data_IF_437663068207
#
_entry.id   IF_437663068207
#
_cell.length_a   1.000
_cell.length_b   1.000
_cell.length_c   1.000
_cell.angle_alpha   90.00
_cell.angle_beta   90.00
_cell.angle_gamma   90.00
#
_symmetry.space_group_name_H-M   'P 1'
#
loop_
_entity.id
_entity.type
_entity.pdbx_description
1 polymer ?
#
# COMPACT_ATOMS: atom_id res chain seq x y z
N UNK A 1 -15.00 6.96 15.84
CA UNK A 1 -14.13 6.87 14.77
C UNK A 1 -13.85 5.04 14.71
N UNK A 2 -13.75 4.48 13.77
CA UNK A 2 -13.36 3.09 13.63
C UNK A 2 -12.30 3.41 12.25
N UNK A 3 -11.95 3.85 11.71
CA UNK A 3 -10.92 4.30 10.94
C UNK A 3 -9.54 4.70 11.53
N UNK A 4 -8.63 4.09 10.99
CA UNK A 4 -6.98 4.78 11.13
C UNK A 4 -6.89 6.03 11.01
N UNK A 5 -6.65 6.96 11.90
CA UNK A 5 -5.65 7.94 11.41
C UNK A 5 -5.24 7.84 10.18
N UNK A 6 -5.11 8.53 9.41
CA UNK A 6 -5.13 8.38 8.14
C UNK A 6 -3.53 7.41 7.50
N UNK A 7 -3.83 7.45 6.11
CA UNK A 7 -2.23 6.72 5.94
C UNK A 7 -1.42 7.65 5.67
N UNK A 8 -0.98 9.31 6.18
CA UNK A 8 -0.42 9.95 5.19
C UNK A 8 0.88 10.38 6.26
N UNK A 9 1.90 10.09 5.31
CA UNK A 9 3.47 9.75 5.58
C UNK A 9 3.81 8.52 5.65
N UNK A 10 2.90 7.77 5.64
CA UNK A 10 3.00 6.20 5.85
C UNK A 10 3.57 5.50 4.17
N UNK A 11 3.94 4.14 4.56
CA UNK A 11 4.19 3.05 3.85
C UNK A 11 3.91 1.86 4.27
N UNK A 12 3.81 1.04 3.59
CA UNK A 12 3.57 -0.21 3.51
C UNK A 12 3.45 -1.50 2.56
N UNK A 13 3.70 -2.95 3.04
CA UNK A 13 4.50 -3.45 1.83
C UNK A 13 2.95 -4.95 2.44
N UNK A 14 2.58 -5.56 1.05
CA UNK A 14 1.74 -6.74 1.75
C UNK A 14 2.52 -7.79 0.72
N UNK A 15 2.26 -9.03 1.44
CA UNK A 15 3.36 -10.17 0.38
C UNK A 15 1.60 -11.00 0.76
N UNK A 16 1.24 -11.91 -0.25
CA UNK A 16 0.65 -12.17 -0.23
C UNK A 16 0.33 -13.81 -1.14
N UNK A 17 0.45 -14.55 -0.25
CA UNK A 17 1.09 -16.04 -1.43
C UNK A 17 -0.58 -17.05 -1.16
N UNK A 18 -0.51 -18.16 -1.15
CA UNK A 18 -2.10 -19.30 -1.75
C UNK A 18 -2.16 -19.65 -0.32
N UNK A 19 -1.70 -19.39 1.07
CA UNK A 19 -2.01 -19.84 2.18
C UNK A 19 -1.76 -18.87 3.40
N UNK A 20 -1.71 -17.47 2.72
CA UNK A 20 -1.49 -16.53 4.07
C UNK A 20 -1.43 -15.03 3.21
N UNK A 21 -1.27 -14.23 3.88
CA UNK A 21 -0.82 -12.63 3.71
C UNK A 21 0.21 -11.96 4.47
N UNK A 22 0.93 -11.41 4.83
CA UNK A 22 1.95 -10.52 5.55
C UNK A 22 1.55 -9.48 5.31
N UNK A 23 0.97 -8.20 5.83
CA UNK A 23 0.58 -6.64 5.50
C UNK A 23 1.42 -6.06 6.55
N UNK A 24 2.78 -4.75 6.37
CA UNK A 24 3.55 -4.13 7.14
C UNK A 24 2.66 -2.89 6.51
N UNK A 25 2.62 -2.20 7.80
CA UNK A 25 2.26 -0.69 7.74
C UNK A 25 3.29 0.14 8.50
N UNK A 26 3.71 0.68 8.19
CA UNK A 26 5.11 1.69 8.85
C UNK A 26 4.88 3.20 8.65
N UNK A 27 5.30 3.77 9.47
CA UNK A 27 5.38 5.45 9.26
C UNK A 27 6.67 5.57 8.28
N UNK A 28 6.41 6.64 7.67
CA UNK A 28 7.81 6.76 6.69
C UNK A 28 9.64 7.36 7.58
N UNK A 29 9.68 6.78 8.50
CA UNK A 29 10.77 7.21 9.46
C UNK A 29 11.63 5.98 9.48
N UNK A 30 13.34 6.56 9.73
CA UNK A 30 14.40 5.77 9.30
C UNK A 30 14.41 4.50 10.63
N UNK A 31 13.17 4.63 12.23
CA UNK A 31 13.33 3.62 12.69
C UNK A 31 12.39 2.75 12.54
N UNK A 32 11.06 2.92 11.72
CA UNK A 32 10.00 2.18 11.54
C UNK A 32 10.59 1.59 10.53
N UNK A 33 11.31 1.67 9.80
CA UNK A 33 12.01 1.20 8.63
C UNK A 33 13.06 -0.03 8.73
N UNK A 34 14.10 0.54 9.90
CA UNK A 34 15.01 -0.47 10.97
C UNK A 34 14.35 -1.76 11.24
N UNK A 35 12.96 -1.63 11.79
CA UNK A 35 12.86 -2.25 12.66
C UNK A 35 11.87 -3.55 11.73
N UNK A 36 11.47 -2.61 10.19
CA UNK A 36 10.91 -3.94 9.05
C UNK A 36 12.03 -4.39 8.52
N UNK A 37 13.14 -4.16 8.61
CA UNK A 37 14.41 -4.65 8.01
C UNK A 37 15.18 -6.02 8.72
N UNK A 38 14.63 -5.79 10.60
CA UNK A 38 14.95 -6.41 11.92
C UNK A 38 13.77 -7.76 11.10
N UNK A 39 12.48 -7.30 11.47
CA UNK A 39 11.49 -8.24 11.54
C UNK A 39 10.63 -9.01 10.28
N UNK A 40 10.40 -8.11 9.02
CA UNK A 40 10.15 -8.72 8.18
C UNK A 40 10.86 -9.89 7.59
N UNK A 41 12.31 -10.39 7.32
CA UNK A 41 12.84 -11.21 7.09
C UNK A 41 12.32 -12.60 7.47
N UNK A 42 12.82 -12.35 9.09
CA UNK A 42 12.15 -13.40 9.64
C UNK A 42 10.87 -14.00 10.06
N UNK A 43 9.27 -13.27 9.56
CA UNK A 43 8.61 -13.38 9.50
C UNK A 43 8.40 -14.33 7.84
N UNK A 44 8.86 -13.78 6.57
CA UNK A 44 8.68 -14.18 5.42
C UNK A 44 9.34 -15.92 5.66
N UNK A 45 9.91 -15.78 6.55
CA UNK A 45 10.96 -16.97 7.05
C UNK A 45 9.91 -18.09 7.00
N UNK A 46 9.86 -17.59 8.78
CA UNK A 46 8.74 -18.37 9.64
C UNK A 46 7.30 -18.87 8.74
N UNK A 47 7.18 -18.19 7.41
CA UNK A 47 5.65 -18.59 6.97
C UNK A 47 6.07 -18.71 5.48
N UNK A 48 7.20 -18.89 4.79
CA UNK A 48 7.51 -19.05 3.81
C UNK A 48 6.70 -20.54 2.95
N UNK A 49 5.88 -21.39 3.71
CA UNK A 49 5.22 -22.23 3.19
C UNK A 49 3.82 -21.69 2.40
N UNK A 50 2.89 -20.89 3.25
CA UNK A 50 2.12 -20.35 3.15
C UNK A 50 2.31 -18.73 2.32
N UNK A 51 3.79 -18.45 2.13
CA UNK A 51 3.52 -17.53 1.13
C UNK A 51 4.37 -17.96 -0.55
N UNK A 52 4.24 -19.28 -0.18
CA UNK A 52 4.11 -20.12 -1.23
C UNK A 52 3.21 -19.26 -2.64
N UNK A 53 3.74 -18.94 -3.84
CA UNK A 53 3.60 -18.56 -5.34
C UNK A 53 3.00 -17.04 -4.90
N UNK A 54 3.83 -16.72 -3.99
CA UNK A 54 3.49 -15.40 -3.53
C UNK A 54 3.91 -14.28 -4.48
N UNK A 55 2.76 -13.31 -4.22
CA UNK A 55 2.90 -11.39 -4.87
C UNK A 55 3.26 -10.37 -3.61
N UNK A 56 4.11 -9.61 -4.18
CA UNK A 56 3.83 -9.09 -3.27
C UNK A 56 3.69 -7.25 -3.62
N UNK A 57 3.20 -5.87 -2.69
CA UNK A 57 2.95 -4.93 -3.57
C UNK A 57 3.60 -3.80 -2.04
N UNK A 58 3.64 -2.61 -2.86
CA UNK A 58 4.09 -1.70 -1.90
C UNK A 58 3.63 -0.70 -2.01
N UNK A 59 2.72 0.05 -1.62
CA UNK A 59 2.12 1.43 -1.26
C UNK A 59 2.44 2.26 -0.30
N UNK A 60 1.97 3.39 -0.38
CA UNK A 60 2.78 4.13 0.37
C UNK A 60 1.82 6.26 -0.20
N UNK A 61 1.73 6.59 0.65
CA UNK A 61 0.95 7.61 0.63
C UNK A 61 1.73 8.90 -0.68
N UNK A 62 1.29 9.15 -1.68
CA UNK A 62 1.41 10.09 -2.26
C UNK A 62 0.32 11.61 -2.35
N UNK A 63 0.69 12.66 -2.97
CA UNK A 63 0.42 14.05 -3.20
C UNK A 63 -0.19 14.21 -4.35
N UNK A 64 -1.55 14.57 -4.52
CA UNK A 64 -1.61 15.01 -6.00
C UNK A 64 -0.85 15.45 -7.00
N UNK A 65 -0.10 16.91 -6.28
CA UNK A 65 0.89 17.57 -7.27
C UNK A 65 2.25 17.66 -7.25
N UNK A 66 2.20 16.09 -6.49
CA UNK A 66 3.49 15.01 -6.47
C UNK A 66 3.60 13.51 -6.38
N UNK A 67 2.96 13.21 -7.16
CA UNK A 67 2.86 11.76 -7.31
C UNK A 67 3.70 10.87 -7.89
N UNK A 68 5.16 11.96 -8.42
CA UNK A 68 6.00 10.95 -8.47
C UNK A 68 7.17 10.90 -7.30
N UNK A 69 6.93 11.82 -6.45
CA UNK A 69 8.02 12.03 -5.29
C UNK A 69 8.27 10.26 -4.81
N UNK A 70 7.12 9.79 -4.48
CA UNK A 70 7.08 8.39 -4.60
C UNK A 70 8.58 7.20 -4.68
N UNK A 71 8.92 7.65 -5.78
CA UNK A 71 10.16 6.72 -6.40
C UNK A 71 11.46 6.97 -6.00
N UNK A 72 11.76 8.37 -5.05
CA UNK A 72 12.88 8.45 -4.85
C UNK A 72 13.34 8.23 -3.32
N UNK A 73 12.12 7.79 -2.64
CA UNK A 73 12.41 8.18 -1.15
C UNK A 73 12.71 6.39 -0.99
N UNK A 74 14.10 6.70 -0.27
CA UNK A 74 15.22 5.76 0.43
C UNK A 74 14.46 4.50 1.21
N UNK A 75 13.48 4.62 1.85
CA UNK A 75 13.05 3.81 3.00
C UNK A 75 11.86 2.90 1.88
N UNK A 76 11.11 3.57 0.89
CA UNK A 76 10.64 2.13 -0.10
C UNK A 76 11.51 1.16 -0.81
N UNK A 77 12.67 1.97 -1.32
CA UNK A 77 13.82 1.06 -1.78
C UNK A 77 14.31 -0.32 -1.01
N UNK A 78 14.41 0.22 0.64
CA UNK A 78 14.55 -0.55 1.44
C UNK A 78 13.37 -1.81 1.77
N UNK A 79 12.84 -1.75 1.96
CA UNK A 79 11.60 -2.24 1.93
C UNK A 79 10.97 -3.42 0.38
N UNK A 80 11.75 -2.66 -0.29
CA UNK A 80 11.91 -3.53 -1.86
C UNK A 80 12.59 -4.44 -1.78
N UNK A 81 13.96 -3.89 -1.17
CA UNK A 81 15.29 -4.79 -1.44
C UNK A 81 15.14 -5.74 -0.32
N UNK A 82 14.35 -5.50 1.10
CA UNK A 82 13.43 -7.09 2.01
C UNK A 82 13.08 -7.99 0.82
N UNK A 83 11.96 -7.60 0.41
CA UNK A 83 11.08 -8.78 -0.31
C UNK A 83 11.84 -9.35 -1.49
N UNK A 84 12.55 -8.31 -2.21
CA UNK A 84 13.51 -8.82 -3.01
C UNK A 84 14.63 -10.24 -2.58
N UNK A 85 15.11 -9.81 -1.76
CA UNK A 85 16.48 -10.71 -1.23
C UNK A 85 15.83 -11.95 -0.58
N UNK A 86 14.66 -11.46 0.12
CA UNK A 86 14.05 -12.94 0.45
C UNK A 86 13.08 -13.90 0.00
N UNK A 87 12.45 -13.32 -1.14
CA UNK A 87 11.50 -13.92 -1.71
C UNK A 87 11.67 -13.95 -3.41
N UNK A 88 12.95 -13.22 -3.75
CA UNK A 88 13.26 -13.00 -5.62
C UNK A 88 11.96 -12.82 -6.31
N UNK A 89 10.94 -11.65 -5.09
CA UNK A 89 9.72 -10.91 -6.22
C UNK A 89 10.26 -9.51 -6.02
N UNK A 90 10.11 -8.70 -7.15
CA UNK A 90 9.33 -7.21 -6.77
C UNK A 90 8.06 -6.89 -6.75
N UNK A 91 8.19 -6.16 -5.31
CA UNK A 91 6.81 -5.70 -5.55
C UNK A 91 6.32 -4.84 -6.67
N UNK A 92 5.08 -5.36 -6.32
CA UNK A 92 4.49 -4.09 -7.77
C UNK A 92 3.94 -2.57 -6.55
N UNK A 93 4.38 -1.62 -7.50
CA UNK A 93 4.35 -0.20 -6.76
C UNK A 93 3.15 0.17 -7.10
N UNK A 94 2.01 0.60 -5.59
CA UNK A 94 0.89 1.37 -5.45
C UNK A 94 1.07 2.37 -5.58
N UNK A 95 0.49 3.56 -6.05
CA UNK A 95 0.78 4.82 -5.27
C UNK A 95 -0.81 5.24 -4.96
N UNK A 96 -0.51 5.59 -3.44
CA UNK A 96 -1.51 5.48 -3.07
C UNK A 96 -2.42 7.00 -2.52
N UNK A 97 -2.80 7.41 -2.77
CA UNK A 97 -3.70 8.94 -2.36
C UNK A 97 -4.78 8.78 -1.32
N UNK A 98 -4.99 9.67 -0.45
CA UNK A 98 -5.72 10.32 0.60
C UNK A 98 -7.17 10.76 0.01
N UNK A 99 -8.12 10.40 0.45
CA UNK A 99 -9.30 11.31 -0.45
C UNK A 99 -9.29 12.81 0.11
N UNK A 100 -8.81 13.48 0.92
CA UNK A 100 -8.45 14.83 1.32
C UNK A 100 -7.23 15.64 0.00
N UNK A 101 -6.42 14.68 -0.72
CA UNK A 101 -5.50 14.76 -1.30
C UNK A 101 -6.35 15.21 -2.60
N UNK A 102 -7.28 14.68 -2.86
CA UNK A 102 -8.32 14.63 -4.27
C UNK A 102 -9.23 15.62 -3.91
N UNK A 103 -9.38 16.17 -3.42
CA UNK A 103 -10.28 17.26 -3.56
C UNK A 103 -10.22 18.44 -4.14
N UNK A 104 -9.04 18.54 -4.60
CA UNK A 104 -8.64 19.96 -5.20
C UNK A 104 -7.75 19.59 -6.22
N UNK A 105 -7.64 19.96 -7.80
CA UNK A 105 -6.69 20.13 -8.32
C UNK A 105 -5.64 21.29 -8.21
N UNK A 106 -4.43 21.30 -9.64
CA UNK A 106 -3.70 22.28 -9.12
C UNK A 106 -4.00 24.03 -9.15
N UNK A 107 -5.45 24.38 -9.75
CA UNK A 107 -5.81 25.30 -9.52
C UNK A 107 -6.72 25.57 -8.10
N UNK A 108 -6.77 24.74 -7.49
CA UNK A 108 -7.61 24.89 -5.85
C UNK A 108 -8.90 24.70 -6.55
N UNK A 109 -9.44 24.08 -7.56
CA UNK A 109 -10.72 23.49 -8.51
C UNK A 109 -11.38 21.76 -7.64
N UNK A 110 -11.97 21.99 -7.47
CA UNK A 110 -12.80 20.37 -7.15
C UNK A 110 -12.59 19.52 -8.19
N UNK A 111 -12.14 18.03 -7.68
CA UNK A 111 -11.89 17.11 -9.04
C UNK A 111 -13.39 16.32 -9.14
N UNK A 112 -13.58 16.34 -10.67
CA UNK A 112 -14.72 15.48 -10.43
C UNK A 112 -14.26 13.85 -10.50
N UNK A 113 -13.11 13.63 -11.14
CA UNK A 113 -12.44 12.36 -11.01
C UNK A 113 -11.22 12.03 -10.64
N UNK A 114 -10.67 11.12 -9.95
CA UNK A 114 -9.27 10.45 -9.55
C UNK A 114 -8.58 10.47 -10.88
N UNK A 115 -7.28 11.05 -10.92
CA UNK A 115 -6.20 10.30 -12.07
C UNK A 115 -6.58 8.39 -11.90
N UNK A 116 -6.23 7.84 -13.36
CA UNK A 116 -6.50 6.80 -13.11
C UNK A 116 -5.60 5.99 -12.54
N UNK A 117 -4.29 6.07 -12.33
CA UNK A 117 -2.92 5.51 -11.97
C UNK A 117 -2.83 5.51 -10.78
N UNK A 118 -3.55 6.83 -9.88
CA UNK A 118 -3.56 6.73 -8.42
C UNK A 118 -4.83 6.19 -7.58
N UNK A 119 -4.35 4.90 -6.76
CA UNK A 119 -5.69 4.45 -6.11
C UNK A 119 -5.56 4.54 -4.97
N UNK A 120 -7.24 4.80 -3.99
CA UNK A 120 -7.40 5.14 -2.84
C UNK A 120 -8.29 4.51 -2.32
N UNK A 121 -8.72 4.33 -1.29
CA UNK A 121 -9.66 3.07 -0.57
C UNK A 121 -8.64 1.72 0.27
N UNK A 122 -9.27 0.83 -0.31
CA UNK A 122 -8.91 -0.50 0.62
C UNK A 122 -8.02 -1.44 -0.22
N UNK A 123 -7.23 -2.36 0.03
CA UNK A 123 -6.75 -3.23 -0.39
C UNK A 123 -7.28 -4.45 -0.03
N UNK A 124 -8.24 -5.33 -0.61
CA UNK A 124 -8.71 -7.03 -0.14
C UNK A 124 -8.10 -7.89 -0.71
N UNK A 125 -7.88 -8.92 -0.03
CA UNK A 125 -7.01 -10.10 -0.03
C UNK A 125 -7.86 -11.45 0.47
N UNK A 126 -8.42 -12.25 -0.86
CA UNK A 126 -8.99 -13.06 -0.56
C UNK A 126 -8.50 -14.59 -1.00
N UNK A 127 -8.79 -14.92 0.16
CA UNK A 127 -8.11 -16.71 0.03
C UNK A 127 -9.24 -17.55 -0.03
N UNK A 128 -8.98 -18.45 -1.34
CA UNK A 128 -10.55 -19.90 -1.35
C UNK A 128 -9.39 -21.02 -1.35
N UNK A 129 -9.88 -21.97 -1.28
CA UNK A 129 -9.43 -23.67 -1.29
C UNK A 129 -8.60 -23.41 -2.44
N UNK A 130 -8.83 -23.15 -3.48
CA UNK A 130 -8.42 -23.14 -5.01
C UNK A 130 -7.51 -22.19 -5.03
N UNK A 131 -7.29 -20.47 -4.73
CA UNK A 131 -6.69 -19.75 -5.32
C UNK A 131 -6.72 -18.67 -4.22
N UNK A 132 -5.62 -17.33 -4.09
CA UNK A 132 -5.53 -16.34 -3.78
C UNK A 132 -5.86 -15.03 -5.00
N UNK A 133 -6.62 -14.67 -4.16
CA UNK A 133 -6.88 -13.25 -5.42
C UNK A 133 -6.61 -12.06 -4.85
N UNK A 134 -5.67 -11.03 -5.09
CA UNK A 134 -5.58 -9.47 -4.43
C UNK A 134 -6.68 -8.29 -5.16
N UNK A 135 -7.56 -7.68 -4.87
CA UNK A 135 -8.48 -6.64 -5.75
C UNK A 135 -8.32 -5.28 -5.04
N UNK A 136 -7.73 -4.07 -5.57
CA UNK A 136 -7.86 -2.65 -5.05
C UNK A 136 -9.55 -2.20 -5.11
N UNK A 137 -9.87 -1.83 -3.66
CA UNK A 137 -11.10 -1.77 -3.71
C UNK A 137 -11.22 0.13 -3.95
N UNK A 138 -11.96 0.61 -4.76
CA UNK A 138 -11.94 2.34 -4.63
C UNK A 138 -13.50 2.11 -3.82
N UNK A 139 -13.14 3.40 -2.80
CA UNK A 139 -14.33 3.78 -1.55
C UNK A 139 -14.61 4.91 -1.83
N UNK A 140 -14.75 5.57 -3.55
CA UNK A 140 -15.24 6.77 -3.52
C UNK A 140 -16.87 6.84 -2.66
N UNK A 141 -17.65 5.58 -2.67
CA UNK A 141 -18.85 5.61 -2.07
C UNK A 141 -18.90 6.49 -0.57
N UNK A 142 -17.76 6.13 0.06
CA UNK A 142 -17.46 6.81 1.55
C UNK A 142 -17.34 8.38 1.45
N UNK A 143 -16.60 8.52 0.80
CA UNK A 143 -16.67 10.30 0.27
C UNK A 143 -18.12 10.73 -0.22
N UNK A 144 -19.17 10.32 -1.10
CA UNK A 144 -20.37 10.53 -0.94
C UNK A 144 -21.53 10.37 0.10
N UNK A 145 -20.78 9.48 0.83
CA UNK A 145 -21.88 9.49 1.97
C UNK A 145 -21.23 10.33 3.45
N UNK A 146 -20.57 11.05 3.10
CA UNK A 146 -19.63 12.27 4.03
C UNK A 146 -20.80 13.58 3.73
N UNK A 147 -21.41 13.49 2.47
CA UNK A 147 -22.00 14.88 2.31
C UNK A 147 -21.37 15.43 1.84
N UNK A 148 -20.52 15.54 1.11
CA UNK A 148 -19.68 16.83 0.49
C UNK A 148 -19.93 16.80 -1.06
N UNK A 149 -21.26 16.59 -1.74
CA UNK A 149 -21.21 16.49 -3.24
C UNK A 149 -22.23 18.02 -3.14
#
# INVERSE_FOLDING_TARGET
MLASDGFMGCIGIMIVGDGGAIIGHYSNTETDIRQAEAKLPELISDNSAALSGARAYLYAQVKLRQPDDWVSEPNNLRLINIVNNNLDITPERVRYIEPEDMMVDDNDELLDECPEDLLYGAMMVKHTSQSTSTTFMDLSWQVSAAGWA
#
